data_IF_334178536070
#
_entry.id   IF_334178536070
#
_cell.length_a   1.000
_cell.length_b   1.000
_cell.length_c   1.000
_cell.angle_alpha   90.00
_cell.angle_beta   90.00
_cell.angle_gamma   90.00
#
_symmetry.space_group_name_H-M   'P 1'
#
loop_
_entity.id
_entity.type
_entity.pdbx_description
1 polymer ?
#
# COMPACT_ATOMS: atom_id res chain seq x y z
N UNK A 1 -22.84 -9.13 58.21
CA UNK A 1 -21.65 -9.34 58.05
C UNK A 1 -21.22 -10.25 57.13
N UNK A 2 -21.57 -11.75 57.06
CA UNK A 2 -21.28 -12.82 56.39
C UNK A 2 -21.73 -12.28 54.55
N UNK A 3 -23.17 -11.62 54.47
CA UNK A 3 -23.67 -11.64 53.11
C UNK A 3 -22.65 -10.28 51.98
N UNK A 4 -22.74 -9.02 52.88
CA UNK A 4 -21.58 -8.24 52.49
C UNK A 4 -20.57 -8.53 52.06
N UNK A 5 -19.54 -9.23 52.59
CA UNK A 5 -18.59 -9.92 52.74
C UNK A 5 -18.57 -10.57 51.11
N UNK A 6 -19.53 -11.57 51.18
CA UNK A 6 -19.98 -13.08 49.73
C UNK A 6 -19.98 -11.35 48.91
N UNK A 7 -20.82 -10.59 48.97
CA UNK A 7 -21.54 -9.72 47.81
C UNK A 7 -19.92 -8.88 47.18
N UNK A 8 -19.40 -8.12 48.62
CA UNK A 8 -17.72 -7.72 47.57
C UNK A 8 -16.79 -8.93 46.94
N UNK A 9 -16.76 -9.97 47.57
CA UNK A 9 -16.01 -10.79 46.96
C UNK A 9 -16.72 -11.53 45.49
N UNK A 10 -17.70 -11.48 45.40
CA UNK A 10 -18.26 -11.90 43.59
C UNK A 10 -18.20 -10.53 43.02
N UNK A 11 -18.18 -9.35 43.21
CA UNK A 11 -17.84 -8.23 42.47
C UNK A 11 -16.58 -8.27 42.40
N UNK A 12 -15.65 -8.51 43.06
CA UNK A 12 -14.02 -8.13 42.96
C UNK A 12 -13.79 -9.82 41.52
N UNK A 13 -14.62 -10.81 41.83
CA UNK A 13 -14.21 -11.71 41.00
C UNK A 13 -14.93 -11.19 39.61
N UNK A 14 -16.07 -10.58 39.38
CA UNK A 14 -16.59 -10.04 38.20
C UNK A 14 -15.98 -8.96 37.63
N UNK A 15 -15.09 -8.01 38.09
CA UNK A 15 -14.36 -7.02 38.43
C UNK A 15 -13.07 -7.84 37.25
N UNK A 16 -12.48 -8.74 37.64
CA UNK A 16 -11.22 -9.49 36.92
C UNK A 16 -11.49 -9.91 35.66
N UNK A 17 -12.54 -11.10 35.54
CA UNK A 17 -13.09 -11.45 34.67
C UNK A 17 -13.46 -10.33 33.54
N UNK A 18 -13.59 -9.41 33.42
CA UNK A 18 -14.25 -8.28 32.51
C UNK A 18 -13.14 -7.86 32.43
N UNK A 19 -11.85 -7.46 33.15
CA UNK A 19 -10.89 -6.57 32.53
C UNK A 19 -9.84 -7.86 31.77
N UNK A 20 -9.78 -9.15 32.29
CA UNK A 20 -8.89 -10.36 31.79
C UNK A 20 -9.48 -10.29 30.05
N UNK A 21 -10.88 -10.30 29.88
CA UNK A 21 -11.53 -10.66 28.68
C UNK A 21 -11.70 -8.81 27.54
N UNK A 22 -11.33 -7.99 28.50
CA UNK A 22 -10.78 -6.49 27.55
C UNK A 22 -9.27 -6.89 26.75
N UNK A 23 -8.58 -7.03 27.56
CA UNK A 23 -6.84 -7.32 27.34
C UNK A 23 -6.59 -7.70 26.25
N UNK A 24 -7.36 -9.15 26.05
CA UNK A 24 -7.54 -10.01 24.71
C UNK A 24 -7.45 -9.83 23.63
N UNK A 25 -8.52 -8.91 23.60
CA UNK A 25 -9.70 -8.09 22.66
C UNK A 25 -8.58 -6.90 22.04
N UNK A 26 -8.07 -6.23 22.88
CA UNK A 26 -7.04 -4.87 22.31
C UNK A 26 -6.15 -5.05 21.88
N UNK A 27 -5.68 -6.42 22.53
CA UNK A 27 -4.07 -7.24 21.96
C UNK A 27 -3.81 -7.57 20.52
N UNK A 28 -5.01 -8.48 20.37
CA UNK A 28 -5.30 -8.64 18.74
C UNK A 28 -5.75 -7.91 18.01
N UNK A 29 -6.34 -6.59 18.29
CA UNK A 29 -6.72 -5.50 17.78
C UNK A 29 -5.99 -4.97 17.33
N UNK A 30 -4.69 -4.64 17.93
CA UNK A 30 -3.94 -3.73 18.10
C UNK A 30 -2.93 -4.45 16.96
N UNK A 31 -2.26 -5.57 17.72
CA UNK A 31 -1.39 -6.77 16.55
C UNK A 31 -1.69 -6.65 14.52
N UNK A 32 -3.08 -6.44 14.71
CA UNK A 32 -3.92 -6.78 13.35
C UNK A 32 -3.86 -5.47 12.77
N UNK A 33 -3.97 -4.29 13.52
CA UNK A 33 -3.38 -3.10 12.85
C UNK A 33 -2.13 -2.68 12.85
N UNK A 34 -0.95 -3.38 13.21
CA UNK A 34 0.89 -3.15 13.19
C UNK A 34 0.66 -4.17 11.76
N UNK A 35 0.22 -5.19 11.71
CA UNK A 35 0.65 -6.25 10.88
C UNK A 35 -0.11 -4.97 8.94
N UNK A 36 -0.93 -5.04 9.10
CA UNK A 36 -1.35 -4.31 7.96
C UNK A 36 -1.14 -2.73 7.75
N UNK A 37 -0.63 -2.10 9.04
CA UNK A 37 0.14 -1.22 8.71
C UNK A 37 1.77 -1.55 8.16
N UNK A 38 2.10 -2.18 8.67
CA UNK A 38 3.52 -2.65 7.98
C UNK A 38 3.79 -3.38 6.60
N UNK A 39 2.91 -3.81 6.23
CA UNK A 39 2.73 -4.70 5.16
C UNK A 39 2.22 -3.45 3.91
N UNK A 40 1.02 -2.59 4.24
CA UNK A 40 0.86 -0.91 3.70
C UNK A 40 2.08 -0.35 3.51
N UNK A 41 3.29 -0.09 4.38
CA UNK A 41 4.37 0.38 4.87
C UNK A 41 5.37 -0.38 3.45
N UNK A 42 5.11 -1.47 3.68
CA UNK A 42 6.13 -2.67 2.71
C UNK A 42 5.41 -2.12 1.23
N UNK A 43 4.43 -2.11 0.33
CA UNK A 43 4.27 -1.91 -0.28
C UNK A 43 4.03 -0.31 -0.36
N UNK A 44 4.20 0.17 -0.08
CA UNK A 44 4.75 1.82 -0.36
C UNK A 44 5.74 1.94 -0.42
N UNK A 45 6.73 1.67 0.02
CA UNK A 45 8.23 1.26 -0.48
C UNK A 45 8.74 0.47 -1.64
N UNK A 46 7.86 -0.34 -2.19
CA UNK A 46 8.21 -1.10 -2.83
C UNK A 46 7.67 -0.58 -4.36
N UNK A 47 6.84 -0.33 -4.28
CA UNK A 47 5.97 0.90 -5.27
C UNK A 47 6.51 2.34 -5.42
N UNK A 48 7.21 2.58 -5.06
CA UNK A 48 7.92 4.01 -5.53
C UNK A 48 9.27 3.85 -6.36
N UNK A 49 8.90 3.16 -7.40
CA UNK A 49 10.11 3.25 -8.81
C UNK A 49 9.95 4.70 -8.80
N UNK A 50 11.27 5.41 -8.88
CA UNK A 50 10.92 6.83 -8.80
C UNK A 50 10.81 7.41 -10.24
N UNK A 51 9.67 8.24 -11.29
CA UNK A 51 9.29 8.27 -12.54
C UNK A 51 11.00 8.33 -13.05
N UNK A 52 12.05 9.21 -12.65
CA UNK A 52 13.79 8.78 -12.92
C UNK A 52 13.92 7.50 -13.95
N UNK A 53 13.68 6.25 -12.70
CA UNK A 53 13.90 4.92 -12.82
C UNK A 53 13.19 4.14 -13.70
N UNK A 54 11.63 4.58 -13.86
CA UNK A 54 10.99 4.49 -14.99
C UNK A 54 11.32 4.99 -16.67
N UNK A 55 11.93 6.17 -16.47
CA UNK A 55 12.70 6.59 -17.57
C UNK A 55 13.71 5.94 -17.90
N UNK A 56 14.95 5.60 -17.33
CA UNK A 56 15.99 4.27 -16.98
C UNK A 56 15.13 3.44 -18.07
N UNK A 57 14.40 3.06 -17.08
CA UNK A 57 13.76 1.35 -18.16
C UNK A 57 13.62 1.49 -19.17
N UNK A 58 12.51 2.61 -19.48
CA UNK A 58 11.57 2.84 -21.31
C UNK A 58 13.36 3.10 -21.95
N UNK A 59 14.91 4.06 -21.83
CA UNK A 59 15.63 4.13 -22.32
C UNK A 59 16.04 2.99 -22.89
N UNK A 60 16.21 2.22 -21.89
CA UNK A 60 17.36 0.88 -22.03
C UNK A 60 16.34 0.18 -22.69
N UNK A 61 14.95 -0.44 -22.86
CA UNK A 61 14.21 -1.34 -23.64
C UNK A 61 14.18 -0.57 -25.09
N UNK A 62 13.94 1.30 -25.21
CA UNK A 62 14.37 1.51 -26.38
C UNK A 62 15.50 0.78 -27.23
N UNK A 63 16.89 1.23 -26.36
CA UNK A 63 18.10 0.73 -26.76
C UNK A 63 17.56 -0.99 -27.16
N UNK A 64 17.70 -1.57 -26.48
CA UNK A 64 17.47 -3.13 -26.68
C UNK A 64 16.33 -3.74 -27.89
N UNK A 65 15.47 -2.85 -27.79
CA UNK A 65 14.63 -2.69 -29.26
C UNK A 65 15.65 -2.34 -30.71
N UNK A 66 16.36 -1.46 -30.35
CA UNK A 66 16.47 -1.05 -31.66
C UNK A 66 18.35 -2.04 -31.91
N UNK A 67 18.42 -2.38 -31.11
CA UNK A 67 19.82 -3.21 -31.23
C UNK A 67 19.61 -4.73 -31.69
N UNK A 68 18.76 -5.35 -31.15
CA UNK A 68 17.97 -6.74 -31.56
C UNK A 68 16.64 -6.95 -32.49
N UNK A 69 16.25 -6.01 -32.86
CA UNK A 69 14.95 -6.10 -33.43
C UNK A 69 15.20 -4.74 -35.08
N UNK A 70 15.48 -3.85 -34.61
CA UNK A 70 16.19 -2.86 -35.49
C UNK A 70 15.07 -1.38 -35.28
N UNK A 71 15.46 -0.14 -35.08
CA UNK A 71 14.25 0.71 -35.12
C UNK A 71 13.33 1.07 -36.19
N UNK A 72 13.86 0.67 -37.24
CA UNK A 72 12.72 1.18 -39.03
C UNK A 72 11.72 0.40 -38.96
N UNK A 73 11.87 -1.52 -38.67
CA UNK A 73 11.25 -2.28 -39.38
C UNK A 73 9.82 -1.89 -37.86
N UNK A 74 8.58 -2.26 -38.46
CA UNK A 74 6.80 -2.29 -37.70
C UNK A 74 7.29 -2.94 -36.64
N UNK A 75 7.94 -3.79 -36.39
CA UNK A 75 7.54 -5.09 -35.42
C UNK A 75 8.04 -4.13 -33.98
N UNK A 76 9.74 -3.63 -34.44
CA UNK A 76 9.95 -2.39 -33.11
C UNK A 76 9.23 -0.95 -33.28
N UNK A 77 8.76 -0.12 -34.10
CA UNK A 77 7.90 0.94 -33.62
C UNK A 77 7.16 0.36 -33.08
N UNK A 78 6.43 -0.99 -33.07
CA UNK A 78 5.43 -1.24 -32.39
C UNK A 78 5.73 -1.58 -30.71
N UNK A 79 6.65 -2.22 -30.52
CA UNK A 79 7.14 -2.27 -29.10
C UNK A 79 7.76 -0.97 -28.65
N UNK A 80 8.42 -0.50 -29.30
CA UNK A 80 9.01 1.20 -29.06
C UNK A 80 7.09 1.86 -28.16
N UNK A 81 6.11 1.62 -29.06
CA UNK A 81 5.13 2.17 -28.78
C UNK A 81 4.48 1.61 -27.53
N UNK A 82 4.42 0.47 -27.64
CA UNK A 82 3.97 -0.34 -26.15
C UNK A 82 5.24 0.23 -24.65
N UNK A 83 6.11 0.58 -24.99
CA UNK A 83 7.01 0.30 -24.16
C UNK A 83 6.35 1.91 -23.27
N UNK A 84 6.38 2.91 -24.31
CA UNK A 84 5.75 4.26 -24.10
C UNK A 84 4.74 4.15 -23.51
N UNK A 85 3.94 3.30 -24.41
CA UNK A 85 2.24 3.36 -23.53
C UNK A 85 2.35 3.11 -21.55
N UNK A 86 3.42 1.78 -21.81
CA UNK A 86 3.48 1.75 -20.44
C UNK A 86 4.27 2.46 -19.53
N UNK A 87 5.32 3.24 -20.13
CA UNK A 87 5.93 4.39 -18.91
C UNK A 87 4.96 5.38 -18.94
N UNK A 88 3.94 5.81 -19.42
CA UNK A 88 2.91 6.62 -19.30
C UNK A 88 1.84 6.44 -17.90
N UNK A 89 1.72 5.04 -18.59
CA UNK A 89 0.66 4.45 -17.71
C UNK A 89 1.29 4.80 -16.15
N UNK A 90 2.70 4.10 -15.83
CA UNK A 90 2.88 3.60 -14.68
C UNK A 90 2.99 5.29 -14.30
N UNK A 91 3.78 6.63 -14.74
CA UNK A 91 4.00 7.46 -14.25
C UNK A 91 2.32 8.12 -13.90
N UNK A 92 1.38 7.41 -14.15
CA UNK A 92 0.09 8.48 -14.69
C UNK A 92 -0.56 7.44 -13.03
N UNK A 93 -0.59 6.74 -12.78
CA UNK A 93 -0.74 5.83 -11.77
C UNK A 93 0.16 6.68 -10.58
N UNK A 94 1.33 7.08 -10.56
CA UNK A 94 2.12 7.70 -9.77
C UNK A 94 1.56 9.62 -9.31
N UNK A 95 1.12 10.13 -10.55
CA UNK A 95 0.22 11.41 -10.27
C UNK A 95 -1.00 11.02 -9.63
N UNK A 96 -1.89 10.16 -10.05
CA UNK A 96 -3.24 10.11 -9.83
C UNK A 96 -2.97 9.72 -7.73
N UNK A 97 -2.49 8.70 -7.51
CA UNK A 97 -2.17 8.61 -6.08
C UNK A 97 -1.45 9.68 -5.51
N UNK A 98 -0.66 10.50 -6.10
CA UNK A 98 -0.61 12.04 -5.39
C UNK A 98 -1.94 12.87 -5.38
N UNK A 99 -2.38 13.13 -6.32
CA UNK A 99 -3.22 13.59 -7.08
C UNK A 99 -4.50 13.88 -6.43
N UNK A 100 -5.33 12.80 -5.26
CA UNK A 100 -5.76 12.62 -3.79
C UNK A 100 -5.61 13.09 -2.80
N UNK A 101 -3.81 13.31 -2.51
CA UNK A 101 -2.74 14.08 -1.53
C UNK A 101 -2.86 15.47 -1.79
N UNK A 102 -2.87 15.77 -3.13
CA UNK A 102 -2.06 17.31 -3.49
C UNK A 102 -3.16 18.44 -3.94
N UNK A 103 -4.22 17.61 -4.65
CA UNK A 103 -5.23 18.57 -5.10
C UNK A 103 -6.56 17.56 -5.03
N UNK A 104 -7.25 17.78 -3.79
CA UNK A 104 -8.40 17.29 -3.86
C UNK A 104 -9.86 17.54 -4.31
N UNK A 105 -9.40 18.91 -5.58
CA UNK A 105 -10.55 19.58 -5.60
C UNK A 105 -10.34 19.48 -7.63
N UNK A 106 -9.73 18.04 -8.06
CA UNK A 106 -9.81 17.64 -9.14
C UNK A 106 -10.56 16.57 -9.45
N UNK A 107 -11.34 16.12 -9.06
CA UNK A 107 -12.73 15.00 -9.02
C UNK A 107 -13.69 15.97 -9.28
N UNK A 108 -13.91 17.01 -9.71
CA UNK A 108 -15.31 17.61 -10.22
C UNK A 108 -15.38 18.20 -11.35
N UNK A 109 -14.74 17.57 -11.56
CA UNK A 109 -15.62 17.85 -13.68
C UNK A 109 -16.32 16.24 -14.64
#
# INVERSE_FOLDING_TARGET
MNQLLIITVVLLVFLLIIMGGRRYRVEKADEEKESRKAEKDKWSKENVRSEKEIQITQSHLHSTINDQIGSDNRDGKLLKKIVDEWAELKIKRFTERRSWVRNPDQEKE
#
